data_IF_271722117859
#
_entry.id   IF_271722117859
#
_cell.length_a   1.000
_cell.length_b   1.000
_cell.length_c   1.000
_cell.angle_alpha   90.00
_cell.angle_beta   90.00
_cell.angle_gamma   90.00
#
_symmetry.space_group_name_H-M   'P 1'
#
loop_
_entity.id
_entity.type
_entity.pdbx_description
1 polymer ?
#
# COMPACT_ATOMS: atom_id res chain seq x y z
N UNK A 1 26.98 -11.45 -20.50
CA UNK A 1 25.76 -10.67 -19.93
C UNK A 1 25.46 -11.42 -19.02
N UNK A 2 24.90 -10.26 -17.74
CA UNK A 2 24.52 -10.24 -16.48
C UNK A 2 22.80 -11.23 -16.71
N UNK A 3 22.52 -12.13 -16.34
CA UNK A 3 21.45 -13.39 -16.38
C UNK A 3 20.24 -11.69 -15.84
N UNK A 4 19.17 -12.24 -15.80
CA UNK A 4 18.21 -11.72 -15.65
C UNK A 4 17.29 -11.67 -13.79
N UNK A 5 18.07 -10.95 -12.88
CA UNK A 5 17.84 -10.71 -11.42
C UNK A 5 16.81 -9.70 -11.47
N UNK A 6 16.19 -10.09 -9.81
CA UNK A 6 15.54 -8.74 -9.59
C UNK A 6 15.62 -9.02 -7.94
N UNK A 7 15.38 -7.87 -7.42
CA UNK A 7 15.19 -7.84 -6.04
C UNK A 7 14.31 -7.57 -5.00
N UNK A 8 14.61 -8.40 -4.00
CA UNK A 8 13.10 -8.60 -2.93
C UNK A 8 12.15 -7.16 -2.62
N UNK A 9 11.03 -7.13 -2.50
CA UNK A 9 10.64 -5.82 -2.85
C UNK A 9 10.40 -5.53 -1.21
N UNK A 10 10.82 -6.42 -0.43
CA UNK A 10 10.81 -5.72 1.30
C UNK A 10 12.68 -5.85 1.96
N UNK A 11 13.75 -6.42 1.19
CA UNK A 11 14.71 -6.37 1.64
C UNK A 11 15.83 -6.02 0.41
N UNK A 12 15.86 -6.14 -0.45
CA UNK A 12 16.68 -6.01 -1.70
C UNK A 12 17.47 -6.72 -2.36
N UNK A 13 17.24 -8.03 -1.70
CA UNK A 13 18.35 -9.38 -1.78
C UNK A 13 17.92 -9.61 -3.13
N UNK A 14 19.20 -10.34 -4.12
CA UNK A 14 19.06 -10.71 -5.56
C UNK A 14 18.20 -11.81 -5.20
N UNK A 15 17.66 -12.28 -6.06
CA UNK A 15 16.70 -13.54 -5.94
C UNK A 15 16.37 -13.94 -7.69
N UNK A 16 15.98 -15.22 -8.11
CA UNK A 16 15.34 -15.22 -9.56
C UNK A 16 14.45 -14.67 -10.32
N UNK A 17 14.57 -14.64 -11.26
CA UNK A 17 13.38 -13.52 -12.01
C UNK A 17 12.11 -13.80 -12.00
N UNK A 18 11.35 -15.09 -11.45
CA UNK A 18 10.62 -16.00 -11.47
C UNK A 18 9.43 -15.55 -9.77
N UNK A 19 10.60 -15.05 -8.94
CA UNK A 19 10.30 -14.86 -7.51
C UNK A 19 10.28 -13.47 -7.36
N UNK A 20 9.24 -13.01 -6.65
CA UNK A 20 9.40 -11.38 -5.86
C UNK A 20 9.85 -11.22 -4.55
N UNK A 21 9.99 -12.11 -3.68
CA UNK A 21 10.52 -11.86 -2.51
C UNK A 21 11.08 -13.42 -1.46
N UNK A 22 12.38 -12.95 -1.36
CA UNK A 22 13.42 -13.86 -1.10
C UNK A 22 13.34 -15.16 0.18
N UNK A 23 11.72 -14.95 0.77
CA UNK A 23 11.54 -16.27 1.96
C UNK A 23 9.69 -15.34 2.02
N UNK A 24 8.86 -16.08 2.68
CA UNK A 24 7.77 -16.44 3.05
C UNK A 24 7.89 -15.09 4.40
N UNK A 25 8.45 -15.09 5.16
CA UNK A 25 9.01 -13.53 6.21
C UNK A 25 8.82 -12.66 5.39
N UNK A 26 9.70 -12.22 4.45
CA UNK A 26 9.64 -10.88 4.02
C UNK A 26 8.41 -10.69 3.01
N UNK A 27 7.89 -11.68 2.66
CA UNK A 27 6.12 -11.45 1.84
C UNK A 27 5.10 -10.91 3.26
N UNK A 28 4.97 -11.72 3.85
CA UNK A 28 4.22 -11.62 5.03
C UNK A 28 4.26 -10.02 5.59
N UNK A 29 5.41 -9.82 5.70
CA UNK A 29 5.97 -7.85 6.37
C UNK A 29 5.91 -7.06 5.41
N UNK A 30 5.71 -7.29 4.33
CA UNK A 30 5.48 -6.55 3.03
C UNK A 30 3.72 -6.46 3.02
N UNK A 31 3.26 -7.54 3.32
CA UNK A 31 1.28 -7.58 3.28
C UNK A 31 1.48 -6.88 4.06
N UNK A 32 1.97 -6.87 5.29
CA UNK A 32 1.75 -6.62 6.46
C UNK A 32 2.08 -4.98 6.74
N UNK A 33 2.69 -4.77 5.95
CA UNK A 33 3.05 -2.74 6.04
C UNK A 33 1.99 -2.42 4.85
N UNK A 34 1.91 -2.97 4.20
CA UNK A 34 0.98 -2.42 3.02
C UNK A 34 -0.42 -2.17 3.33
N UNK A 35 -0.73 -3.54 4.14
CA UNK A 35 -2.13 -3.77 4.81
C UNK A 35 -2.46 -2.32 6.32
N UNK A 36 -1.77 -2.13 6.63
CA UNK A 36 -1.46 -1.11 7.43
C UNK A 36 -1.71 0.78 6.89
N UNK A 37 -1.06 0.62 5.69
CA UNK A 37 -0.88 1.57 5.09
C UNK A 37 -2.18 2.12 4.23
N UNK A 38 -2.84 0.67 3.66
CA UNK A 38 -4.10 0.50 2.95
C UNK A 38 -5.01 1.30 3.95
N UNK A 39 -5.04 0.78 5.16
CA UNK A 39 -6.45 0.93 5.86
C UNK A 39 -6.00 2.37 6.68
N UNK A 40 -4.94 3.08 6.86
CA UNK A 40 -4.42 4.44 6.97
C UNK A 40 -5.17 5.53 6.00
N UNK A 41 -4.97 5.10 4.57
CA UNK A 41 -5.39 5.47 3.26
C UNK A 41 -7.07 5.67 3.31
N UNK A 42 -7.57 4.76 3.79
CA UNK A 42 -9.09 4.42 4.31
C UNK A 42 -9.79 5.14 5.08
N UNK A 43 -9.07 5.11 6.25
CA UNK A 43 -9.62 6.37 6.66
C UNK A 43 -9.42 7.46 6.53
N UNK A 44 -8.51 8.27 5.92
CA UNK A 44 -8.17 9.42 5.71
C UNK A 44 -9.49 9.72 4.56
N UNK A 45 -9.37 8.89 3.45
CA UNK A 45 -10.58 9.01 2.25
C UNK A 45 -11.58 9.50 2.66
N UNK A 46 -12.31 8.27 4.21
CA UNK A 46 -13.38 8.41 4.76
C UNK A 46 -13.58 9.60 5.45
N UNK A 47 -12.78 10.16 5.85
CA UNK A 47 -12.68 11.59 6.34
C UNK A 47 -12.78 12.79 5.54
N UNK A 48 -12.13 12.70 4.60
CA UNK A 48 -12.57 13.31 3.47
C UNK A 48 -13.66 13.32 2.85
N UNK A 49 -14.08 12.59 2.65
CA UNK A 49 -15.78 12.58 2.13
C UNK A 49 -16.32 12.95 2.96
N UNK A 50 -16.34 12.73 4.51
CA UNK A 50 -17.40 13.20 5.36
C UNK A 50 -17.29 14.55 4.99
N UNK A 51 -15.97 15.52 5.66
CA UNK A 51 -15.76 16.68 5.39
C UNK A 51 -16.50 17.40 4.20
N UNK A 52 -16.05 17.11 3.34
CA UNK A 52 -16.64 17.44 1.85
C UNK A 52 -18.45 17.16 1.96
N UNK A 53 -19.13 16.17 2.08
CA UNK A 53 -20.32 16.16 2.68
C UNK A 53 -20.53 16.66 3.08
N UNK A 54 -20.37 17.33 4.58
CA UNK A 54 -20.75 18.34 5.43
C UNK A 54 -20.83 19.97 5.24
N UNK A 55 -19.94 19.99 4.05
CA UNK A 55 -19.31 20.96 3.30
C UNK A 55 -20.58 21.94 2.53
N UNK A 56 -20.91 20.73 1.24
CA UNK A 56 -22.10 20.52 0.74
C UNK A 56 -23.24 20.74 1.45
N UNK A 57 -23.54 19.88 2.32
CA UNK A 57 -24.46 20.08 3.14
C UNK A 57 -24.93 21.39 3.64
N UNK A 58 -23.45 22.07 4.31
CA UNK A 58 -23.68 23.44 4.89
C UNK A 58 -24.44 24.19 4.02
N UNK A 59 -23.62 24.19 2.26
CA UNK A 59 -24.02 25.34 1.13
C UNK A 59 -25.36 25.03 1.41
N UNK A 60 -25.73 23.74 0.80
CA UNK A 60 -27.35 23.08 0.12
C UNK A 60 -28.54 23.74 1.10
N UNK A 61 -28.45 23.64 2.47
CA UNK A 61 -29.20 23.89 3.87
C UNK A 61 -29.33 25.95 4.15
N UNK A 62 -28.46 26.38 3.56
CA UNK A 62 -28.05 27.76 3.67
C UNK A 62 -29.09 28.46 2.64
#
# INVERSE_FOLDING_TARGET
MIPPHRHCLNCGISIPPEESFCSQKCKEEFIAKRKKMMRSQQIFFIAMLIIIFAYIAMVLFK
#
